data_IF_602989933055
#
_entry.id   IF_602989933055
#
_cell.length_a   1.000
_cell.length_b   1.000
_cell.length_c   1.000
_cell.angle_alpha   90.00
_cell.angle_beta   90.00
_cell.angle_gamma   90.00
#
_symmetry.space_group_name_H-M   'P 1'
#
loop_
_entity.id
_entity.type
_entity.pdbx_description
1 polymer ?
#
# COMPACT_ATOMS: atom_id res chain seq x y z
N UNK A 1 27.36 -13.40 -11.69
CA UNK A 1 26.38 -14.21 -12.30
C UNK A 1 25.63 -14.27 -11.00
N UNK A 2 23.93 -13.62 -10.69
CA UNK A 2 23.08 -13.47 -10.03
C UNK A 2 22.41 -14.66 -10.00
N UNK A 3 22.33 -15.75 -10.03
CA UNK A 3 21.14 -16.60 -9.81
C UNK A 3 20.07 -16.63 -9.23
N UNK A 4 19.01 -16.16 -9.52
CA UNK A 4 17.70 -15.84 -9.04
C UNK A 4 17.15 -17.85 -8.60
N UNK A 5 16.78 -17.64 -7.79
CA UNK A 5 16.00 -18.62 -7.08
C UNK A 5 14.75 -18.55 -6.54
N UNK A 6 13.78 -19.54 -7.07
CA UNK A 6 12.39 -19.86 -6.79
C UNK A 6 12.12 -20.90 -6.41
N UNK A 7 11.61 -20.28 -4.94
CA UNK A 7 10.58 -21.74 -3.99
C UNK A 7 9.22 -21.38 -3.41
N UNK A 8 8.87 -22.21 -3.50
CA UNK A 8 7.56 -21.91 -3.02
C UNK A 8 7.30 -22.16 -1.70
N UNK A 9 6.50 -21.42 -0.79
CA UNK A 9 6.20 -21.11 0.68
C UNK A 9 5.04 -21.73 1.04
N UNK A 10 5.02 -22.27 2.25
CA UNK A 10 3.95 -23.00 2.78
C UNK A 10 3.29 -22.03 3.79
N UNK A 11 2.81 -21.44 4.13
CA UNK A 11 3.00 -20.80 4.97
C UNK A 11 1.68 -21.27 5.93
N UNK A 12 2.00 -20.95 7.81
CA UNK A 12 0.85 -20.97 8.65
C UNK A 12 -0.47 -20.57 8.09
N UNK A 13 -1.14 -20.45 9.09
CA UNK A 13 -2.56 -19.61 9.20
C UNK A 13 -2.36 -17.82 9.41
N UNK A 14 -1.19 -17.98 10.76
CA UNK A 14 -0.81 -16.81 11.08
C UNK A 14 -0.26 -16.14 10.27
N UNK A 15 0.61 -16.87 9.64
CA UNK A 15 1.53 -16.25 8.41
C UNK A 15 0.74 -15.65 7.06
N UNK A 16 -0.24 -16.99 7.16
CA UNK A 16 -0.85 -16.33 6.11
C UNK A 16 -2.27 -14.95 6.13
N UNK A 17 -2.40 -15.08 7.12
CA UNK A 17 -3.40 -13.37 7.71
C UNK A 17 -2.47 -12.42 7.66
N UNK A 18 -1.13 -12.56 8.13
CA UNK A 18 -0.50 -11.63 7.81
C UNK A 18 0.00 -11.04 6.46
N UNK A 19 0.25 -12.08 5.50
CA UNK A 19 0.63 -11.77 3.96
C UNK A 19 -0.54 -10.82 3.78
N UNK A 20 -1.92 -11.98 3.78
CA UNK A 20 -2.90 -11.02 3.19
C UNK A 20 -3.36 -9.86 3.48
N UNK A 21 -3.18 -9.36 4.48
CA UNK A 21 -3.41 -7.98 5.35
C UNK A 21 -2.04 -7.16 4.87
N UNK A 22 -1.01 -7.29 4.93
CA UNK A 22 0.15 -6.87 4.48
C UNK A 22 -0.37 -6.39 2.48
N UNK A 23 -0.13 -7.26 1.94
CA UNK A 23 -0.81 -7.10 0.58
C UNK A 23 -2.08 -6.54 0.10
N UNK A 24 -2.82 -6.39 1.13
CA UNK A 24 -4.14 -5.94 0.93
C UNK A 24 -4.28 -4.62 1.45
N UNK A 25 -3.45 -4.17 2.13
CA UNK A 25 -2.78 -2.45 2.91
C UNK A 25 -1.82 -2.28 1.91
N UNK A 26 -1.21 -2.85 0.84
CA UNK A 26 -0.48 -2.65 -0.35
C UNK A 26 -1.14 -1.74 -1.18
N UNK A 27 -2.10 -2.24 -1.79
CA UNK A 27 -2.61 -2.59 -3.06
C UNK A 27 -3.63 -1.25 -2.55
N UNK A 28 -4.35 -1.29 -1.61
CA UNK A 28 -4.82 -0.34 -1.17
C UNK A 28 -4.44 1.00 -1.21
N UNK A 29 -3.44 1.51 -0.86
CA UNK A 29 -2.84 2.47 -0.51
C UNK A 29 -2.01 2.73 -1.82
N UNK A 30 -1.65 1.79 -2.84
CA UNK A 30 -1.30 2.08 -3.86
C UNK A 30 -2.39 2.89 -4.82
N UNK A 31 -3.79 1.52 -4.60
CA UNK A 31 -4.76 2.53 -5.84
C UNK A 31 -5.27 4.12 -5.11
N UNK A 32 -5.25 4.48 -4.10
CA UNK A 32 -5.52 5.83 -3.61
C UNK A 32 -4.59 6.49 -4.02
N UNK A 33 -3.11 6.09 -3.74
CA UNK A 33 -2.37 7.53 -4.59
C UNK A 33 -2.38 7.30 -6.10
N UNK A 34 -2.71 6.20 -6.71
CA UNK A 34 -3.09 6.19 -8.31
C UNK A 34 -3.64 7.27 -8.39
N UNK A 35 -5.14 6.98 -7.80
CA UNK A 35 -6.37 7.54 -8.31
C UNK A 35 -6.01 9.85 -8.33
N UNK A 36 -5.67 9.73 -6.79
CA UNK A 36 -4.88 11.02 -6.34
C UNK A 36 -4.13 11.55 -7.51
N UNK A 37 -2.74 10.97 -7.71
CA UNK A 37 -2.09 11.58 -9.04
C UNK A 37 -2.77 11.47 -10.06
N UNK A 38 -4.01 10.55 -10.84
CA UNK A 38 -4.32 11.06 -12.24
C UNK A 38 -5.20 11.72 -11.78
N UNK A 39 -6.38 12.38 -10.92
CA UNK A 39 -6.94 13.09 -10.80
C UNK A 39 -6.29 14.54 -10.94
N UNK A 40 -4.93 14.71 -10.38
CA UNK A 40 -4.15 15.99 -10.23
C UNK A 40 -3.82 16.24 -11.30
N UNK A 41 -3.09 14.82 -12.17
CA UNK A 41 -2.96 15.12 -14.25
C UNK A 41 -4.08 15.68 -14.80
N UNK A 42 -5.21 14.81 -14.82
CA UNK A 42 -6.20 15.98 -15.38
C UNK A 42 -6.33 17.03 -15.21
N UNK A 43 -5.98 17.84 -13.84
CA UNK A 43 -6.29 19.02 -13.76
C UNK A 43 -4.85 20.15 -13.73
N UNK A 44 -4.38 19.44 -14.79
CA UNK A 44 -2.79 19.70 -15.14
C UNK A 44 -1.81 19.99 -14.23
N UNK A 45 -2.06 19.61 -13.02
CA UNK A 45 -0.98 19.37 -11.57
C UNK A 45 -0.31 17.98 -11.15
N UNK A 46 0.68 18.03 -10.58
CA UNK A 46 1.88 16.90 -10.81
C UNK A 46 1.74 16.41 -8.91
N UNK A 47 1.02 15.06 -8.31
CA UNK A 47 1.30 15.27 -7.56
C UNK A 47 2.64 13.81 -7.30
N UNK A 48 3.88 13.81 -6.36
CA UNK A 48 4.54 13.18 -6.21
C UNK A 48 4.29 12.47 -4.70
N UNK A 49 5.48 11.74 -4.36
CA UNK A 49 5.70 11.02 -3.06
C UNK A 49 5.22 11.50 -2.16
N UNK A 50 5.96 13.01 -1.68
CA UNK A 50 5.02 13.57 -0.44
C UNK A 50 4.10 13.79 -0.24
N UNK A 51 3.55 14.29 -1.09
CA UNK A 51 1.98 14.21 -1.03
C UNK A 51 1.38 13.16 -0.58
N UNK A 52 1.50 11.87 -1.74
CA UNK A 52 0.93 10.47 -1.39
C UNK A 52 1.41 10.01 0.28
N UNK A 53 2.36 10.67 0.72
CA UNK A 53 2.99 9.76 1.75
C UNK A 53 2.14 10.70 2.99
N UNK A 54 2.26 12.19 2.98
CA UNK A 54 0.89 12.33 3.56
C UNK A 54 -0.24 12.21 3.79
N UNK A 55 -1.24 12.35 2.56
CA UNK A 55 -2.33 11.02 2.53
C UNK A 55 -2.47 10.01 3.25
N UNK A 56 -1.46 8.90 2.90
CA UNK A 56 -1.18 7.59 4.04
C UNK A 56 -1.35 8.07 5.02
N UNK A 57 -0.16 9.00 6.10
CA UNK A 57 -0.31 9.95 6.95
C UNK A 57 -1.31 9.61 8.01
N UNK A 58 -2.56 11.29 7.37
CA UNK A 58 -4.18 11.33 7.55
C UNK A 58 -4.71 10.30 7.65
N UNK A 59 -4.26 9.08 6.80
CA UNK A 59 -5.49 7.84 6.67
C UNK A 59 -4.95 7.15 8.06
N UNK A 60 -3.71 7.55 8.22
CA UNK A 60 -3.68 6.16 9.70
C UNK A 60 -4.32 7.05 10.95
N UNK A 61 -4.87 8.27 10.86
CA UNK A 61 -5.51 8.61 11.73
C UNK A 61 -6.80 8.34 11.91
N UNK A 62 -7.48 8.19 10.74
CA UNK A 62 -8.88 7.37 10.80
C UNK A 62 -9.03 6.52 11.50
N UNK A 63 -10.58 6.11 12.07
CA UNK A 63 -10.53 4.98 12.80
C UNK A 63 -11.09 4.18 11.46
N UNK A 64 -11.64 4.27 10.42
CA UNK A 64 -11.66 3.40 9.51
C UNK A 64 -10.44 2.89 8.93
N UNK A 65 -9.47 3.30 8.95
CA UNK A 65 -7.99 2.61 8.57
C UNK A 65 -7.12 2.63 9.39
N UNK A 66 -7.66 2.07 11.05
CA UNK A 66 -6.58 1.56 11.65
C UNK A 66 -6.40 0.29 11.69
N UNK A 67 -6.69 -0.21 10.93
CA UNK A 67 -5.70 -1.67 10.43
C UNK A 67 -4.97 -1.35 9.36
N UNK A 68 -4.45 0.16 9.04
CA UNK A 68 -3.69 0.50 8.10
C UNK A 68 -1.85 0.38 9.09
N UNK A 69 -2.19 0.89 10.79
CA UNK A 69 -1.00 0.86 11.75
C UNK A 69 -0.54 -0.58 11.96
N UNK A 70 -1.36 -1.79 11.82
CA UNK A 70 -1.16 -2.99 11.93
C UNK A 70 -0.08 -3.68 11.26
N UNK A 71 0.04 -3.52 9.91
CA UNK A 71 1.18 -3.77 9.27
C UNK A 71 2.04 -2.97 9.06
#
# INVERSE_FOLDING_TARGET
>A
MQKGIKFRIYPNREQQNLINQTLGCCRLIYNKGLAMRNEAYENGNKIGYAQTSAMLTELKKCEDFAFLKVV
#
